data_IF_239622216497
#
_entry.id   IF_239622216497
#
_cell.length_a   1.000
_cell.length_b   1.000
_cell.length_c   1.000
_cell.angle_alpha   90.00
_cell.angle_beta   90.00
_cell.angle_gamma   90.00
#
_symmetry.space_group_name_H-M   'P 1'
#
loop_
_entity.id
_entity.type
_entity.pdbx_description
1 polymer ?
#
# COMPACT_ATOMS: atom_id res chain seq x y z
N UNK A 1 14.49 26.81 -1.62
CA UNK A 1 13.63 26.05 -2.10
C UNK A 1 13.62 24.25 -1.06
N UNK A 2 12.95 23.85 -0.48
CA UNK A 2 12.58 23.08 0.55
C UNK A 2 12.21 21.59 -0.56
N UNK A 3 13.13 20.58 -0.22
CA UNK A 3 12.97 19.43 -1.29
C UNK A 3 11.52 18.76 -0.95
N UNK A 4 11.01 18.43 -1.63
CA UNK A 4 9.80 17.70 -1.59
C UNK A 4 9.67 16.71 -0.12
N UNK A 5 8.78 16.89 0.30
CA UNK A 5 8.45 15.71 1.27
C UNK A 5 8.30 14.23 0.82
N UNK A 6 8.97 13.47 0.89
CA UNK A 6 8.76 12.27 0.41
C UNK A 6 7.87 11.13 1.54
N UNK A 7 7.11 10.59 0.93
CA UNK A 7 5.66 9.65 1.47
C UNK A 7 5.86 8.45 0.89
N UNK A 8 6.38 7.40 1.38
CA UNK A 8 6.35 5.97 1.20
C UNK A 8 5.29 5.18 1.65
N UNK A 9 4.35 4.77 0.86
CA UNK A 9 2.95 3.58 1.04
C UNK A 9 3.63 2.28 0.99
N UNK A 10 3.89 1.49 2.52
CA UNK A 10 4.10 0.39 2.40
C UNK A 10 2.68 -0.59 2.59
N UNK A 11 2.70 -1.27 1.30
CA UNK A 11 1.35 -1.89 1.35
C UNK A 11 1.06 -3.18 0.86
N UNK A 12 0.32 -4.63 1.40
CA UNK A 12 0.56 -5.62 0.48
C UNK A 12 0.25 -5.53 -0.57
N UNK A 13 1.33 -7.08 -1.56
CA UNK A 13 0.87 -6.97 -3.00
C UNK A 13 -0.02 -8.14 -3.62
N UNK A 14 -1.66 -8.02 -3.07
CA UNK A 14 -2.84 -8.27 -2.49
C UNK A 14 -3.25 -7.57 -3.54
N UNK A 15 -4.20 -7.63 -4.74
CA UNK A 15 -4.76 -6.40 -6.48
C UNK A 15 -5.68 -5.36 -5.38
N UNK A 16 -6.77 -6.09 -4.11
CA UNK A 16 -7.45 -5.02 -3.55
C UNK A 16 -6.09 -4.07 -2.35
N UNK A 17 -5.31 -3.89 -2.05
CA UNK A 17 -4.14 -3.76 -0.79
C UNK A 17 -3.96 -2.74 -1.93
N UNK A 18 -3.07 -3.22 -3.57
CA UNK A 18 -2.35 -2.31 -4.57
C UNK A 18 -3.65 -1.12 -4.60
N UNK A 19 -4.68 -2.01 -5.15
CA UNK A 19 -5.86 -0.17 -5.46
C UNK A 19 -6.06 0.44 -4.54
N UNK A 20 -6.19 -0.20 -3.36
CA UNK A 20 -6.13 0.85 -2.00
C UNK A 20 -5.28 1.78 -1.90
N UNK A 21 -3.92 1.47 -1.85
CA UNK A 21 -2.44 2.41 -2.05
C UNK A 21 -2.89 3.08 -3.17
N UNK A 22 -2.92 3.04 -4.41
CA UNK A 22 -3.17 3.96 -5.76
C UNK A 22 -3.61 4.86 -5.28
N UNK A 23 -5.31 4.30 -5.11
CA UNK A 23 -6.04 5.57 -4.14
C UNK A 23 -5.72 6.36 -3.16
N UNK A 24 -5.16 5.86 -2.27
CA UNK A 24 -4.60 6.97 -1.70
C UNK A 24 -3.40 7.62 -2.08
N UNK A 25 -2.57 7.10 -2.74
CA UNK A 25 -1.67 8.12 -3.77
C UNK A 25 -2.31 9.07 -4.54
N UNK A 26 -3.40 8.67 -5.16
CA UNK A 26 -3.86 9.88 -5.63
C UNK A 26 -4.25 10.99 -5.22
N UNK A 27 -5.02 10.32 -4.24
CA UNK A 27 -5.25 11.88 -2.93
C UNK A 27 -4.30 12.62 -2.38
N UNK A 28 -3.21 12.04 -2.03
CA UNK A 28 -2.12 13.17 -1.41
C UNK A 28 -2.07 13.74 -2.75
N UNK A 29 -1.57 13.24 -3.89
CA UNK A 29 -1.13 13.97 -4.60
C UNK A 29 -1.94 15.63 -5.16
N UNK A 30 -3.39 15.08 -5.30
CA UNK A 30 -4.46 15.97 -5.63
C UNK A 30 -4.30 16.89 -4.35
N UNK A 31 -4.14 16.54 -3.53
CA UNK A 31 -3.56 17.29 -2.05
C UNK A 31 -2.78 18.63 -2.49
N UNK A 32 -1.42 17.78 -1.96
CA UNK A 32 -0.36 18.65 -2.49
C UNK A 32 0.55 18.13 -3.41
N UNK A 33 0.69 18.64 -4.44
CA UNK A 33 1.33 18.46 -5.46
C UNK A 33 3.24 18.31 -5.75
N UNK A 34 3.51 18.79 -4.81
CA UNK A 34 4.67 18.72 -4.14
C UNK A 34 4.96 17.78 -3.69
N UNK A 35 4.03 16.75 -3.02
CA UNK A 35 4.68 15.58 -2.14
C UNK A 35 4.98 14.47 -3.83
N UNK A 36 6.28 13.87 -3.11
CA UNK A 36 7.15 12.79 -3.78
C UNK A 36 6.04 11.28 -3.39
N UNK A 37 5.49 10.61 -3.96
CA UNK A 37 4.38 9.06 -3.23
C UNK A 37 4.94 8.28 -3.64
N UNK A 38 5.38 7.23 -3.28
CA UNK A 38 5.85 6.13 -3.55
C UNK A 38 4.82 4.83 -3.17
N UNK A 39 4.92 3.55 -3.95
CA UNK A 39 4.60 2.15 -3.01
C UNK A 39 5.38 1.39 -2.55
N UNK A 40 5.77 1.31 -1.90
CA UNK A 40 6.69 -0.36 -1.29
C UNK A 40 5.83 -1.68 -0.90
N UNK A 41 5.86 -2.51 -2.12
CA UNK A 41 5.21 -3.68 -1.79
C UNK A 41 5.76 -4.56 -1.02
N UNK A 42 4.68 -5.04 -0.37
CA UNK A 42 5.23 -6.02 0.98
C UNK A 42 4.29 -7.33 0.83
N UNK A 43 5.48 -9.00 1.02
CA UNK A 43 4.97 -9.87 1.06
C UNK A 43 4.66 -10.05 2.17
N UNK A 44 3.58 -10.53 2.48
CA UNK A 44 2.93 -10.98 3.79
C UNK A 44 2.87 -12.59 4.17
N UNK A 45 3.08 -13.44 4.91
CA UNK A 45 2.60 -14.72 4.96
C UNK A 45 1.04 -14.75 4.31
N UNK A 46 -0.21 -13.80 5.23
CA UNK A 46 -1.20 -14.01 4.66
C UNK A 46 -1.57 -13.78 2.73
N UNK A 47 -0.56 -13.23 2.27
CA UNK A 47 -0.52 -13.10 0.30
C UNK A 47 -0.24 -14.50 0.18
N UNK A 48 0.50 -15.69 0.81
CA UNK A 48 0.87 -16.67 0.28
C UNK A 48 -0.39 -18.00 0.57
N UNK A 49 -1.09 -17.97 1.74
CA UNK A 49 -2.33 -18.37 1.84
C UNK A 49 -3.57 -17.94 1.19
N UNK A 50 -3.64 -18.35 -0.44
CA UNK A 50 -4.74 -18.29 -1.25
C UNK A 50 -5.54 -19.58 -0.98
N UNK A 51 -5.18 -20.60 -0.67
CA UNK A 51 -5.93 -21.87 -0.55
C UNK A 51 -6.13 -22.28 0.48
N UNK A 52 -6.78 -21.42 1.78
CA UNK A 52 -6.89 -21.61 3.24
C UNK A 52 -8.15 -20.85 3.59
N UNK A 53 -9.12 -21.20 4.84
CA UNK A 53 -9.66 -20.31 4.78
C UNK A 53 -9.12 -19.82 6.01
N UNK A 54 -9.16 -18.42 6.42
CA UNK A 54 -9.07 -17.92 7.56
C UNK A 54 -9.22 -18.52 8.90
N UNK A 55 -10.38 -18.73 8.83
CA UNK A 55 -10.64 -19.58 10.26
C UNK A 55 -9.35 -20.79 10.44
N UNK A 56 -8.76 -21.32 9.73
CA UNK A 56 -7.63 -22.35 10.77
C UNK A 56 -6.27 -21.54 11.19
N UNK A 57 -6.11 -19.74 10.70
CA UNK A 57 -5.39 -19.13 11.27
C UNK A 57 -5.48 -18.00 11.77
N UNK A 58 -6.75 -18.01 12.82
CA UNK A 58 -6.71 -16.81 13.74
C UNK A 58 -5.85 -17.81 15.39
N UNK A 59 -5.51 -16.63 15.61
CA UNK A 59 -4.44 -17.49 17.08
C UNK A 59 -5.27 -17.69 18.02
#
# INVERSE_FOLDING_TARGET
MNAPARVVIATRESPLALWQAEHVRGLLVAHDASLQVELLGMTTLGDRILDRPLSKEGG
#
